data_IF_398250569281
#
_entry.id   IF_398250569281
#
_cell.length_a   1.000
_cell.length_b   1.000
_cell.length_c   1.000
_cell.angle_alpha   90.00
_cell.angle_beta   90.00
_cell.angle_gamma   90.00
#
_symmetry.space_group_name_H-M   'P 1'
#
loop_
_entity.id
_entity.type
_entity.pdbx_description
1 polymer ?
#
# COMPACT_ATOMS: atom_id res chain seq x y z
N UNK A 1 -2.31 3.71 -15.17
CA UNK A 1 -2.62 5.18 -13.48
C UNK A 1 -2.00 5.08 -12.47
N UNK A 2 -1.95 5.77 -12.05
CA UNK A 2 -1.46 6.14 -10.54
C UNK A 2 -2.96 5.67 -9.57
N UNK A 3 -2.52 4.61 -8.99
CA UNK A 3 -4.09 4.21 -7.48
C UNK A 3 -4.32 5.40 -6.84
N UNK A 4 -3.00 6.18 -6.42
CA UNK A 4 -3.42 7.12 -5.48
C UNK A 4 -3.25 8.34 -6.32
N UNK A 5 -4.02 9.02 -6.35
CA UNK A 5 -4.19 10.38 -7.43
C UNK A 5 -4.00 11.56 -6.50
N UNK A 6 -4.81 11.79 -4.94
CA UNK A 6 -4.25 12.33 -4.02
C UNK A 6 -4.17 12.28 -3.12
N UNK A 7 -3.28 12.88 -1.61
CA UNK A 7 -3.32 12.96 -0.77
C UNK A 7 -2.85 13.50 0.57
N UNK A 8 -3.77 14.13 1.02
CA UNK A 8 -4.05 15.36 2.08
C UNK A 8 -4.10 14.61 3.72
N UNK A 9 -3.19 15.05 3.86
CA UNK A 9 -3.43 15.11 6.04
C UNK A 9 -3.58 16.29 6.46
N UNK A 10 -4.35 16.77 7.02
CA UNK A 10 -4.91 18.16 7.82
C UNK A 10 -5.08 17.73 9.17
N UNK A 11 -4.38 18.63 9.99
CA UNK A 11 -4.37 18.29 11.42
C UNK A 11 -3.53 17.30 11.97
N UNK A 12 -2.85 16.58 11.15
CA UNK A 12 -1.84 15.72 11.28
C UNK A 12 -0.28 15.63 11.56
N UNK A 13 0.28 15.29 12.01
CA UNK A 13 1.82 15.08 12.50
C UNK A 13 2.18 16.89 11.72
N UNK A 14 2.90 17.20 10.95
CA UNK A 14 3.47 18.03 10.42
C UNK A 14 3.12 18.94 9.37
N UNK A 15 1.72 18.47 9.35
CA UNK A 15 0.49 19.09 8.81
C UNK A 15 -0.61 20.12 9.24
N UNK A 16 -0.77 21.33 9.18
CA UNK A 16 -1.23 22.16 10.12
C UNK A 16 -2.79 21.93 9.24
N UNK A 17 -3.65 22.59 10.34
CA UNK A 17 -5.43 22.20 9.71
C UNK A 17 -5.24 23.50 8.66
N UNK A 18 -6.67 22.88 7.49
CA UNK A 18 -6.38 23.63 6.34
C UNK A 18 -5.55 23.41 5.10
N UNK A 19 -4.50 22.22 5.56
CA UNK A 19 -3.49 21.69 4.59
C UNK A 19 -3.84 21.41 3.39
N UNK A 20 -3.57 21.76 2.02
CA UNK A 20 -4.26 21.58 1.00
C UNK A 20 -3.50 19.99 0.74
N UNK A 21 -4.33 19.18 -0.48
CA UNK A 21 -4.09 17.84 -1.00
C UNK A 21 -3.29 18.18 -2.04
N UNK A 22 -1.96 17.37 -1.98
CA UNK A 22 -0.71 16.70 -2.21
C UNK A 22 -1.23 15.67 -3.69
N UNK A 23 -1.00 16.73 -4.94
CA UNK A 23 -1.46 15.89 -6.60
C UNK A 23 -0.65 14.52 -6.53
N UNK A 24 -0.42 13.38 -6.40
CA UNK A 24 0.40 12.19 -6.99
C UNK A 24 -0.02 11.44 -8.21
N UNK A 25 1.52 11.01 -8.96
CA UNK A 25 1.48 10.51 -10.21
C UNK A 25 1.93 9.57 -10.16
N UNK A 26 2.52 9.09 -11.19
CA UNK A 26 2.89 7.50 -11.14
C UNK A 26 4.35 7.40 -10.67
N UNK A 27 5.17 8.22 -10.50
CA UNK A 27 6.28 8.63 -9.75
C UNK A 27 6.22 9.95 -9.17
N UNK A 28 6.69 9.90 -7.45
CA UNK A 28 6.61 10.76 -7.17
C UNK A 28 8.20 10.84 -6.48
N UNK A 29 8.75 11.64 -6.87
CA UNK A 29 10.43 11.97 -5.58
C UNK A 29 9.96 13.28 -4.42
N UNK A 30 9.88 13.01 -3.53
CA UNK A 30 9.82 13.73 -2.44
C UNK A 30 11.71 14.39 -1.68
N UNK A 31 12.02 15.14 -2.29
CA UNK A 31 13.09 16.14 -1.75
C UNK A 31 12.79 17.27 -0.85
N UNK A 32 13.84 17.48 0.11
CA UNK A 32 13.80 18.82 0.88
C UNK A 32 15.02 18.46 2.03
N UNK A 33 14.74 19.04 3.08
CA UNK A 33 15.71 19.44 4.24
C UNK A 33 14.87 18.05 5.37
N UNK A 34 15.79 17.56 6.42
CA UNK A 34 15.41 17.24 7.24
C UNK A 34 14.42 17.85 8.24
N UNK A 35 13.10 17.37 8.23
CA UNK A 35 12.60 17.69 8.93
C UNK A 35 11.19 18.35 8.27
N UNK A 36 11.36 18.66 6.74
CA UNK A 36 10.13 19.38 6.11
C UNK A 36 8.73 17.90 5.98
N UNK A 37 9.01 17.63 6.41
CA UNK A 37 7.72 16.37 7.03
C UNK A 37 7.77 15.04 5.23
N UNK A 38 8.69 15.13 4.90
CA UNK A 38 8.77 13.76 3.78
C UNK A 38 8.28 12.56 4.69
N UNK A 39 8.89 12.08 5.71
CA UNK A 39 8.32 10.73 6.42
C UNK A 39 7.08 11.18 6.99
N UNK A 40 6.79 12.48 7.48
CA UNK A 40 5.42 12.34 8.04
C UNK A 40 4.57 11.72 6.97
N UNK A 41 4.99 12.10 5.86
CA UNK A 41 3.97 11.88 4.47
C UNK A 41 3.92 10.42 4.01
N UNK A 42 5.11 9.58 4.15
CA UNK A 42 4.81 8.16 4.05
C UNK A 42 4.41 7.74 5.16
N UNK A 43 4.70 8.13 6.56
CA UNK A 43 3.66 7.83 7.96
C UNK A 43 1.96 7.31 7.06
N UNK A 44 1.60 9.52 6.46
CA UNK A 44 0.13 9.16 6.22
C UNK A 44 -0.13 7.84 5.83
N UNK A 45 0.68 7.16 4.35
CA UNK A 45 0.34 6.60 3.89
C UNK A 45 0.39 5.36 4.15
N UNK A 46 1.44 4.80 5.25
CA UNK A 46 1.00 3.65 6.18
C UNK A 46 0.03 3.25 7.14
N UNK A 47 -0.85 4.75 7.24
CA UNK A 47 -1.90 5.13 7.86
C UNK A 47 -3.05 4.51 6.91
N UNK A 48 -2.90 4.78 6.03
CA UNK A 48 -3.96 4.44 4.54
C UNK A 48 -3.87 2.39 4.91
N UNK A 49 -2.65 2.40 4.70
CA UNK A 49 -2.36 0.69 4.66
C UNK A 49 -3.19 0.28 5.29
N UNK A 50 -3.04 0.73 6.41
CA UNK A 50 -3.52 -0.16 8.20
C UNK A 50 -4.88 0.00 8.33
N UNK A 51 -5.67 0.80 7.42
CA UNK A 51 -7.31 1.21 7.96
C UNK A 51 -7.78 0.02 7.77
N UNK A 52 -7.51 -1.08 6.53
CA UNK A 52 -8.09 -2.27 7.07
C UNK A 52 -7.96 -3.18 7.81
N UNK A 53 -6.98 -3.02 8.27
CA UNK A 53 -6.04 -4.41 9.11
C UNK A 53 -6.17 -4.04 10.66
N UNK A 54 -5.68 -3.01 10.95
CA UNK A 54 -5.57 -2.31 12.65
C UNK A 54 -5.57 -0.39 12.38
N UNK A 55 -6.20 0.13 11.91
CA UNK A 55 -6.10 1.73 12.35
C UNK A 55 -5.53 1.45 13.93
N UNK A 56 -6.07 1.40 14.90
CA UNK A 56 -5.84 1.94 15.92
C UNK A 56 -4.92 1.18 16.12
N UNK A 57 -4.60 0.07 16.14
CA UNK A 57 -2.98 -0.41 16.22
C UNK A 57 -1.34 0.52 15.25
N UNK A 58 -1.92 0.81 14.38
CA UNK A 58 -1.00 1.26 13.92
C UNK A 58 -0.66 2.89 14.33
N UNK A 59 -1.86 3.09 15.26
CA UNK A 59 -2.05 4.31 16.03
C UNK A 59 -1.31 4.63 16.88
N UNK A 60 -1.14 3.95 17.62
CA UNK A 60 -0.80 3.06 19.36
C UNK A 60 0.81 2.91 19.01
N UNK A 61 0.86 1.67 17.75
CA UNK A 61 2.62 1.89 17.38
C UNK A 61 3.46 3.23 17.06
N UNK A 62 2.71 3.91 16.35
CA UNK A 62 3.00 5.93 16.25
C UNK A 62 3.49 6.82 17.56
N UNK A 63 3.21 6.16 18.50
CA UNK A 63 2.98 6.58 19.94
C UNK A 63 1.74 7.29 20.62
N UNK A 64 0.59 6.47 20.02
CA UNK A 64 -0.64 7.00 20.27
C UNK A 64 -1.76 7.90 19.60
N UNK A 65 -2.96 8.30 19.86
CA UNK A 65 -3.78 9.53 18.43
C UNK A 65 -3.01 11.03 19.36
N UNK A 66 -2.94 11.14 20.57
CA UNK A 66 -2.38 12.19 20.61
C UNK A 66 -0.48 13.17 19.70
N UNK A 67 0.12 11.76 19.64
CA UNK A 67 0.96 12.15 18.55
C UNK A 67 1.31 12.09 17.32
N UNK A 68 0.02 12.24 16.88
CA UNK A 68 -0.23 12.16 15.48
C UNK A 68 -1.08 12.88 15.11
N UNK A 69 -1.57 13.64 16.10
CA UNK A 69 -2.27 14.84 16.38
C UNK A 69 -1.16 16.58 15.86
N UNK A 70 -1.82 17.56 15.24
CA UNK A 70 -0.85 18.91 14.63
C UNK A 70 -0.61 19.52 16.18
N UNK A 71 0.82 19.54 16.38
CA UNK A 71 1.12 20.28 17.73
C UNK A 71 1.54 21.84 17.76
N UNK A 72 1.19 22.42 16.65
CA UNK A 72 1.81 23.49 16.51
C UNK A 72 0.48 24.67 17.12
N UNK A 73 0.70 25.84 16.95
CA UNK A 73 -0.01 27.37 18.08
C UNK A 73 -0.98 26.92 18.20
N UNK A 74 -2.61 26.19 16.91
CA UNK A 74 -3.56 25.86 17.29
C UNK A 74 -3.76 24.31 17.28
N UNK A 75 -3.62 23.87 18.16
CA UNK A 75 -3.45 22.13 18.66
C UNK A 75 -4.47 22.04 17.72
N UNK A 76 -4.29 20.90 17.39
CA UNK A 76 -5.66 20.27 15.95
C UNK A 76 -6.32 19.40 17.04
N UNK A 77 -7.44 19.35 17.47
CA UNK A 77 -8.25 18.12 17.97
C UNK A 77 -8.65 16.96 17.62
N UNK A 78 -8.83 17.57 15.83
CA UNK A 78 -9.36 16.05 14.60
C UNK A 78 -8.19 16.01 14.00
N UNK A 79 -7.46 14.77 13.57
CA UNK A 79 -6.97 15.09 12.45
C UNK A 79 -7.59 14.46 11.14
N UNK A 80 -7.23 14.54 9.94
CA UNK A 80 -7.87 13.92 8.95
C UNK A 80 -7.19 13.52 8.12
N UNK A 81 -7.25 12.55 7.14
CA UNK A 81 -6.82 11.76 6.11
C UNK A 81 -7.60 12.05 4.92
N UNK A 82 -7.14 12.08 3.96
CA UNK A 82 -8.19 11.92 2.91
C UNK A 82 -7.37 11.72 1.58
N UNK A 83 -7.82 11.26 0.58
CA UNK A 83 -6.83 10.50 -0.82
C UNK A 83 -8.32 10.11 -1.66
N UNK A 84 -7.79 10.79 -2.92
CA UNK A 84 -8.52 10.29 -4.32
C UNK A 84 -8.01 8.69 -4.42
N UNK A 85 -8.78 8.22 -5.42
CA UNK A 85 -8.15 6.75 -5.47
C UNK A 85 -8.75 6.35 -7.19
N UNK A 86 -8.46 6.12 -7.72
CA UNK A 86 -8.68 4.96 -9.18
C UNK A 86 -8.77 3.47 -8.86
N UNK A 87 -10.16 2.99 -8.86
CA UNK A 87 -10.56 2.04 -8.87
C UNK A 87 -10.87 0.89 -9.86
N UNK A 88 -10.19 0.43 -10.46
CA UNK A 88 -11.11 -0.56 -11.72
C UNK A 88 -11.84 -1.80 -10.93
N UNK A 89 -13.10 -1.69 -10.90
CA UNK A 89 -13.86 -2.83 -10.11
C UNK A 89 -14.07 -3.70 -11.23
N UNK A 90 -13.22 -4.69 -11.23
CA UNK A 90 -13.69 -5.60 -12.41
C UNK A 90 -15.27 -6.56 -11.94
N UNK A 91 -16.18 -5.85 -12.32
CA UNK A 91 -17.37 -6.44 -12.55
C UNK A 91 -17.55 -7.58 -13.93
N UNK A 92 -17.17 -8.42 -13.58
CA UNK A 92 -17.85 -9.61 -14.70
C UNK A 92 -19.52 -9.59 -14.14
N UNK A 93 -20.03 -8.07 -15.61
CA UNK A 93 -22.00 -8.81 -15.84
C UNK A 93 -21.35 -9.85 -16.78
N UNK A 94 -21.92 -10.91 -15.52
CA UNK A 94 -22.30 -12.41 -16.26
C UNK A 94 -23.78 -11.98 -16.96
N UNK A 95 -23.50 -11.81 -18.22
CA UNK A 95 -25.01 -11.72 -19.01
C UNK A 95 -25.30 -12.64 -19.53
N UNK A 96 -26.10 -13.44 -19.82
CA UNK A 96 -26.68 -14.93 -20.14
C UNK A 96 -26.90 -15.09 -22.06
N UNK A 97 -25.63 -14.37 -22.38
CA UNK A 97 -25.92 -14.39 -24.04
C UNK A 97 -24.19 -14.25 -24.28
N UNK A 98 -24.09 -15.53 -25.21
CA UNK A 98 -22.27 -15.71 -25.56
C UNK A 98 -21.60 -14.96 -26.55
N UNK A 99 -22.32 -13.88 -26.66
CA UNK A 99 -21.44 -12.46 -27.14
C UNK A 99 -21.42 -11.54 -27.03
N UNK A 100 -21.76 -10.93 -25.48
CA UNK A 100 -21.29 -9.81 -25.01
C UNK A 100 -19.68 -9.34 -24.42
N UNK A 101 -19.46 -8.58 -25.50
CA UNK A 101 -17.87 -7.67 -25.52
C UNK A 101 -17.60 -6.95 -24.26
N UNK A 102 -16.83 -7.23 -23.22
CA UNK A 102 -16.40 -6.53 -21.63
C UNK A 102 -16.66 -5.04 -22.14
N UNK A 103 -17.48 -4.42 -22.02
CA UNK A 103 -18.11 -3.20 -21.92
C UNK A 103 -16.13 -2.07 -20.96
N UNK A 104 -15.43 -1.64 -21.84
CA UNK A 104 -14.59 -0.93 -21.18
C UNK A 104 -15.33 0.59 -20.58
N UNK A 105 -15.28 0.27 -19.30
CA UNK A 105 -15.70 1.71 -18.81
C UNK A 105 -15.04 2.59 -18.97
N UNK A 106 -14.87 3.31 -19.93
CA UNK A 106 -14.11 4.69 -20.55
C UNK A 106 -13.41 5.18 -19.49
N UNK A 107 -13.74 5.60 -18.26
CA UNK A 107 -12.73 6.12 -17.00
C UNK A 107 -12.98 5.34 -16.01
N UNK A 108 -12.06 4.76 -15.01
CA UNK A 108 -12.52 3.85 -14.09
C UNK A 108 -13.48 5.13 -12.84
N UNK A 109 -14.31 4.85 -12.01
CA UNK A 109 -14.70 5.65 -10.88
C UNK A 109 -13.63 6.08 -10.15
N UNK A 110 -13.04 7.29 -9.67
CA UNK A 110 -12.66 8.08 -9.06
C UNK A 110 -13.58 7.91 -6.90
N UNK A 111 -12.98 7.26 -6.25
CA UNK A 111 -13.49 7.10 -5.18
C UNK A 111 -12.59 8.34 -4.38
N UNK A 112 -13.55 8.90 -3.41
CA UNK A 112 -12.50 9.77 -2.30
C UNK A 112 -13.17 9.12 -1.05
N UNK A 113 -11.66 9.14 -0.65
CA UNK A 113 -11.94 8.21 1.07
C UNK A 113 -11.51 9.33 2.01
N UNK A 114 -12.36 9.62 3.06
CA UNK A 114 -12.50 10.65 4.02
C UNK A 114 -11.88 9.90 5.36
N UNK A 115 -11.11 9.95 6.40
CA UNK A 115 -11.36 9.45 7.84
C UNK A 115 -10.77 10.69 8.58
N UNK A 116 -11.69 11.03 9.54
CA UNK A 116 -11.17 12.21 10.99
C UNK A 116 -11.63 11.16 11.94
N UNK A 117 -9.94 11.52 12.65
CA UNK A 117 -10.09 11.05 14.10
C UNK A 117 -9.86 12.00 14.77
N UNK A 118 -10.21 11.86 16.37
CA UNK A 118 -9.45 12.72 17.42
C UNK A 118 -9.24 11.60 18.72
N UNK A 119 -8.14 12.35 19.83
CA UNK A 119 -7.88 11.62 20.95
C UNK A 119 -9.02 11.67 22.15
N UNK A 120 -9.51 10.33 22.70
CA UNK A 120 -10.31 10.07 23.57
C UNK A 120 -9.57 9.57 24.74
N UNK A 121 -8.80 10.50 25.72
CA UNK A 121 -7.66 9.83 26.95
C UNK A 121 -6.64 9.71 26.21
N UNK A 122 -6.39 8.45 25.78
CA UNK A 122 -5.42 7.42 25.54
C UNK A 122 -5.71 6.62 24.06
N UNK A 123 -7.21 6.86 23.95
CA UNK A 123 -7.41 6.18 22.68
C UNK A 123 -8.03 6.87 21.26
N UNK A 124 -7.43 6.22 20.45
CA UNK A 124 -8.42 7.18 18.97
C UNK A 124 -9.44 7.07 18.95
N UNK A 125 -10.18 7.72 18.54
CA UNK A 125 -11.91 7.81 18.00
C UNK A 125 -11.51 7.90 16.82
N UNK A 126 -12.55 7.32 15.81
CA UNK A 126 -12.85 7.91 14.83
C UNK A 126 -13.93 8.72 14.74
N UNK A 127 -14.45 9.75 14.07
CA UNK A 127 -15.47 11.08 14.44
C UNK A 127 -16.33 11.37 12.99
N UNK A 128 -15.03 11.31 11.98
CA UNK A 128 -16.11 10.92 10.55
C UNK A 128 -15.09 10.08 9.59
N UNK A 129 -16.30 9.47 8.72
CA UNK A 129 -15.82 8.50 7.70
C UNK A 129 -16.45 8.19 6.66
N UNK A 130 -15.67 8.38 4.96
CA UNK A 130 -16.37 9.24 4.12
C UNK A 130 -15.83 7.98 3.06
N UNK A 131 -16.51 7.36 1.98
CA UNK A 131 -16.70 6.69 1.05
C UNK A 131 -17.39 7.39 -0.13
N UNK A 132 -17.35 8.07 -1.21
CA UNK A 132 -17.74 8.39 -2.15
C UNK A 132 -17.21 8.56 -3.65
N UNK A 133 -17.95 8.65 -4.56
CA UNK A 133 -17.83 8.89 -5.80
C UNK A 133 -17.62 10.20 -6.49
N UNK A 134 -16.57 10.50 -6.04
CA UNK A 134 -15.94 11.89 -6.64
C UNK A 134 -16.42 12.20 -8.06
N UNK A 135 -16.45 11.49 -9.02
CA UNK A 135 -17.23 11.63 -10.17
C UNK A 135 -18.53 11.88 -10.54
N UNK A 136 -19.19 11.67 -9.32
CA UNK A 136 -20.48 11.81 -9.13
C UNK A 136 -20.89 13.86 -8.43
N UNK A 137 -19.92 14.13 -7.70
CA UNK A 137 -20.02 15.60 -7.01
C UNK A 137 -20.63 16.92 -7.52
N UNK A 138 -21.88 16.23 -8.53
CA UNK A 138 -22.94 17.20 -8.99
C UNK A 138 -23.92 17.06 -9.08
N UNK A 139 -24.42 15.66 -8.28
CA UNK A 139 -25.68 15.35 -7.79
C UNK A 139 -26.34 16.16 -7.05
N UNK A 140 -27.56 16.49 -6.79
CA UNK A 140 -28.49 17.33 -5.72
C UNK A 140 -28.37 16.79 -4.44
N UNK A 141 -28.33 15.25 -4.55
CA UNK A 141 -28.03 14.92 -3.11
C UNK A 141 -26.73 14.02 -2.81
N UNK A 142 -26.08 14.06 -1.17
CA UNK A 142 -25.22 14.10 -1.29
C UNK A 142 -25.22 12.47 -0.90
N UNK A 143 -26.44 11.82 -0.70
CA UNK A 143 -26.55 10.41 0.07
C UNK A 143 -26.26 9.27 -1.58
N UNK A 144 -26.65 9.88 -2.56
CA UNK A 144 -26.48 9.41 -3.83
C UNK A 144 -24.92 9.20 -4.23
N UNK A 145 -24.03 9.53 -4.24
CA UNK A 145 -22.86 9.50 -4.75
C UNK A 145 -21.90 8.64 -3.43
N UNK A 146 -22.36 8.71 -2.13
CA UNK A 146 -21.36 7.92 -0.84
C UNK A 146 -22.33 6.83 -0.86
N UNK A 147 -20.86 5.68 -0.77
CA UNK A 147 -21.21 4.03 -0.56
C UNK A 147 -20.84 3.85 1.14
N UNK A 148 -20.56 4.54 1.80
CA UNK A 148 -20.24 4.59 3.04
C UNK A 148 -20.16 6.24 3.64
N UNK A 149 -21.09 6.23 5.18
CA UNK A 149 -21.08 7.53 5.29
C UNK A 149 -21.08 7.45 7.26
N UNK A 150 -20.17 7.61 8.09
CA UNK A 150 -19.91 7.84 9.24
C UNK A 150 -19.99 9.64 9.94
N UNK A 151 -20.93 10.10 10.37
CA UNK A 151 -21.25 11.20 10.48
C UNK A 151 -22.02 11.63 12.13
N UNK A 152 -21.34 12.16 13.42
CA UNK A 152 -22.42 12.69 14.22
C UNK A 152 -22.90 11.10 14.90
N UNK A 153 -22.16 9.77 14.59
CA UNK A 153 -22.90 8.78 15.34
C UNK A 153 -23.48 7.85 14.22
N UNK A 154 -24.00 8.34 12.80
CA UNK A 154 -25.28 7.71 12.46
C UNK A 154 -24.23 7.03 10.91
N UNK A 155 -24.14 5.56 10.88
CA UNK A 155 -23.58 4.84 10.12
C UNK A 155 -24.54 4.26 9.12
N UNK A 156 -24.06 4.85 7.84
CA UNK A 156 -24.93 5.03 6.65
C UNK A 156 -24.11 3.42 5.50
N UNK A 157 -24.63 3.04 4.86
CA UNK A 157 -23.85 2.19 4.04
C UNK A 157 -24.83 1.89 2.83
N UNK A 158 -24.24 1.92 1.28
CA UNK A 158 -25.13 1.38 0.28
C UNK A 158 -24.88 0.06 0.10
N UNK A 159 -25.45 -0.33 0.48
CA UNK A 159 -25.43 -2.24 -0.01
C UNK A 159 -26.00 -2.70 -0.86
N UNK A 160 -24.90 -3.93 -1.90
CA UNK A 160 -25.30 -4.07 -3.07
C UNK A 160 -27.36 -5.00 -2.94
N UNK A 161 -28.00 -4.50 -3.81
CA UNK A 161 -29.66 -5.44 -3.61
C UNK A 161 -29.30 -6.87 -3.79
N UNK A 162 -28.91 -7.87 -2.83
CA UNK A 162 -29.15 -9.48 -3.25
C UNK A 162 -30.23 -10.53 -3.76
N UNK A 163 -31.49 -8.89 -3.96
CA UNK A 163 -32.84 -9.77 -3.93
C UNK A 163 -32.85 -9.59 -5.63
N UNK A 164 -32.50 -9.39 -6.48
CA UNK A 164 -32.43 -8.98 -8.15
C UNK A 164 -31.84 -10.26 -8.81
N UNK A 165 -32.20 -11.15 -10.00
CA UNK A 165 -32.03 -11.69 -11.15
C UNK A 165 -31.39 -10.83 -11.80
N UNK A 166 -31.74 -9.52 -11.93
CA UNK A 166 -31.67 -8.84 -13.30
C UNK A 166 -31.62 -7.44 -13.21
N UNK A 167 -30.77 -6.66 -11.77
CA UNK A 167 -29.95 -5.57 -11.73
C UNK A 167 -29.65 -5.82 -11.22
N UNK A 168 -27.94 -5.87 -11.32
CA UNK A 168 -26.71 -5.87 -9.94
C UNK A 168 -26.28 -4.49 -9.87
N UNK A 169 -27.09 -3.61 -10.55
CA UNK A 169 -26.18 -1.46 -10.11
C UNK A 169 -27.58 -1.00 -8.43
N UNK A 170 -28.17 -1.97 -8.70
CA UNK A 170 -29.54 -1.32 -7.54
C UNK A 170 -28.97 -1.11 -5.82
N UNK A 171 -28.56 -0.59 -5.62
CA UNK A 171 -28.19 -0.20 -4.05
C UNK A 171 -29.26 -0.09 -3.44
N UNK A 172 -29.04 -0.35 -2.03
CA UNK A 172 -30.20 -0.02 -0.82
C UNK A 172 -29.45 0.24 0.27
N UNK A 173 -30.16 1.55 0.93
CA UNK A 173 -29.66 2.57 1.91
C UNK A 173 -29.71 1.28 2.98
N UNK A 174 -28.88 1.29 4.03
CA UNK A 174 -28.47 0.65 5.10
C UNK A 174 -28.16 1.33 6.16
N UNK A 175 -29.02 1.75 7.57
CA UNK A 175 -28.37 2.41 8.45
C UNK A 175 -27.68 1.11 9.54
N UNK A 176 -26.95 1.42 9.66
CA UNK A 176 -26.09 0.01 10.92
C UNK A 176 -26.35 0.74 12.34
N UNK A 177 -26.53 -0.09 12.71
CA UNK A 177 -26.21 0.05 14.38
C UNK A 177 -25.30 0.62 15.25
N UNK A 178 -24.71 1.74 15.49
CA UNK A 178 -23.53 2.21 15.91
C UNK A 178 -22.66 1.58 17.13
N UNK A 179 -23.67 0.65 17.66
CA UNK A 179 -23.12 0.03 18.85
C UNK A 179 -22.16 -1.44 18.11
N UNK A 180 -22.54 -1.72 17.37
CA UNK A 180 -22.01 -2.74 16.88
C UNK A 180 -20.98 -2.65 15.68
N UNK A 181 -20.71 -1.26 15.81
CA UNK A 181 -19.48 -0.80 15.26
C UNK A 181 -18.27 -0.60 16.29
N UNK A 182 -17.42 -1.05 15.94
CA UNK A 182 -15.74 -0.49 16.75
C UNK A 182 -15.26 1.08 16.32
N UNK A 183 -15.61 2.07 17.18
CA UNK A 183 -15.21 3.39 17.14
C UNK A 183 -14.02 3.56 16.63
N UNK A 184 -12.91 2.35 17.11
CA UNK A 184 -11.19 2.86 17.05
C UNK A 184 -10.95 2.44 15.57
N UNK A 185 -11.57 1.71 15.17
CA UNK A 185 -11.30 0.81 13.81
C UNK A 185 -12.54 1.41 12.31
N UNK A 186 -11.73 1.88 11.22
CA UNK A 186 -12.16 1.89 9.71
C UNK A 186 -13.62 0.67 9.09
N UNK A 187 -14.27 1.48 8.64
CA UNK A 187 -15.57 0.59 8.32
C UNK A 187 -14.88 -0.91 7.29
N UNK A 188 -13.48 -0.23 6.75
CA UNK A 188 -12.80 -0.62 5.53
C UNK A 188 -12.26 -2.19 6.47
N UNK A 189 -11.91 -2.59 7.76
CA UNK A 189 -11.39 -3.13 8.74
C UNK A 189 -12.74 -4.12 9.01
N UNK A 190 -14.11 -3.32 8.79
CA UNK A 190 -15.69 -3.89 9.27
C UNK A 190 -16.34 -4.38 8.57
N UNK A 191 -16.43 -4.24 7.47
CA UNK A 191 -17.08 -4.67 6.14
C UNK A 191 -16.47 -5.25 5.11
N UNK A 192 -16.14 -6.52 4.94
CA UNK A 192 -15.25 -6.70 3.94
C UNK A 192 -15.80 -7.85 3.18
N UNK A 193 -17.58 -7.92 3.05
CA UNK A 193 -18.02 -9.21 2.10
C UNK A 193 -17.83 -8.48 0.92
N UNK A 194 -17.10 -8.99 0.16
CA UNK A 194 -17.16 -8.56 -1.32
C UNK A 194 -18.19 -8.45 -2.62
N UNK A 195 -19.14 -9.36 -1.97
CA UNK A 195 -20.62 -9.50 -2.66
C UNK A 195 -21.31 -8.20 -2.32
N UNK A 196 -21.46 -7.87 -0.98
CA UNK A 196 -22.55 -7.02 -0.50
C UNK A 196 -22.36 -5.95 -0.76
N UNK A 197 -20.58 -5.66 -0.51
CA UNK A 197 -19.90 -3.84 -0.46
C UNK A 197 -18.64 -4.52 -0.91
N UNK A 198 -18.89 -4.34 -2.52
CA UNK A 198 -17.49 -4.42 -3.25
C UNK A 198 -16.30 -3.21 -3.06
N UNK A 199 -17.22 -1.99 -3.19
CA UNK A 199 -16.07 -1.06 -3.17
C UNK A 199 -15.87 -0.95 -2.02
N UNK A 200 -16.48 -0.88 -0.90
CA UNK A 200 -15.38 -0.72 0.36
C UNK A 200 -14.85 -2.21 0.48
N UNK A 201 -14.60 -2.97 0.07
CA UNK A 201 -13.81 -4.51 0.04
C UNK A 201 -12.52 -4.58 -0.92
N UNK A 202 -13.35 -3.19 -2.02
CA UNK A 202 -11.97 -3.34 -3.30
C UNK A 202 -10.84 -2.26 -2.52
N UNK A 203 -11.59 -0.86 -2.61
CA UNK A 203 -10.64 -0.19 -1.93
C UNK A 203 -9.66 -0.56 -0.77
N UNK A 204 -10.09 -1.34 0.26
CA UNK A 204 -9.95 -1.93 1.79
C UNK A 204 -8.40 -2.94 1.39
N UNK A 205 -8.84 -3.97 0.13
CA UNK A 205 -8.02 -4.66 -0.65
C UNK A 205 -6.75 -3.78 -0.92
N UNK A 206 -6.97 -2.58 -1.74
CA UNK A 206 -5.86 -2.15 -2.22
C UNK A 206 -5.31 -1.51 -1.73
N UNK A 207 -5.47 -0.51 0.39
CA UNK A 207 -4.81 -0.09 0.75
C UNK A 207 -4.21 -1.07 1.45
N UNK A 208 -4.67 -2.59 1.25
CA UNK A 208 -3.70 -3.97 2.31
C UNK A 208 -2.37 -4.34 1.27
N UNK A 209 -2.58 -3.88 0.22
CA UNK A 209 -1.90 -4.21 -0.91
C UNK A 209 -0.69 -3.21 -0.78
N UNK A 210 -0.85 -1.59 -0.63
CA UNK A 210 0.63 -1.22 -0.33
C UNK A 210 1.62 -1.50 0.32
N UNK A 211 2.84 -0.77 -0.27
CA UNK A 211 3.83 -1.07 0.62
C UNK A 211 4.66 -0.34 0.80
N UNK A 212 5.57 -0.46 2.01
CA UNK A 212 6.21 0.91 2.70
C UNK A 212 7.83 0.41 3.22
N UNK A 213 8.59 0.89 2.55
CA UNK A 213 10.19 0.29 2.71
C UNK A 213 10.85 1.59 3.50
N UNK A 214 10.76 1.25 4.82
CA UNK A 214 11.57 2.59 5.63
C UNK A 214 12.81 2.23 6.46
N UNK A 215 12.18 0.77 7.15
CA UNK A 215 13.69 0.51 8.14
C UNK A 215 14.55 -0.39 6.87
N UNK A 216 15.24 0.05 6.75
CA UNK A 216 16.71 -0.79 5.74
C UNK A 216 17.69 -1.47 6.80
N UNK A 217 17.25 -2.75 7.12
CA UNK A 217 18.17 -3.28 8.27
C UNK A 217 19.04 -4.47 7.71
N UNK A 218 20.00 -4.16 6.92
CA UNK A 218 20.83 -5.11 6.15
C UNK A 218 21.96 -5.51 7.45
N UNK A 219 22.44 -5.16 8.08
CA UNK A 219 23.50 -4.96 8.79
C UNK A 219 24.25 -6.77 8.78
N UNK A 220 25.38 -6.67 9.37
CA UNK A 220 25.41 -8.24 9.22
C UNK A 220 25.02 -9.42 9.55
N UNK A 221 24.37 -8.62 10.89
CA UNK A 221 22.93 -10.36 11.37
C UNK A 221 22.02 -9.45 11.50
N UNK A 222 21.56 -9.01 10.48
CA UNK A 222 19.99 -8.58 9.53
C UNK A 222 19.58 -10.32 8.77
N UNK A 223 18.45 -10.12 9.31
CA UNK A 223 17.44 -11.22 9.26
C UNK A 223 17.70 -11.97 8.05
N UNK A 224 17.98 -10.98 6.47
CA UNK A 224 17.71 -11.32 5.75
C UNK A 224 19.29 -11.67 4.74
N UNK A 225 20.04 -12.10 5.22
CA UNK A 225 21.64 -12.81 5.58
C UNK A 225 21.08 -14.19 5.84
N UNK A 226 20.26 -14.42 6.94
CA UNK A 226 20.07 -15.56 7.33
C UNK A 226 19.14 -16.67 6.30
N UNK A 227 19.40 -18.06 6.90
CA UNK A 227 18.41 -19.06 6.28
C UNK A 227 16.76 -17.97 6.68
N UNK A 228 15.70 -17.75 5.71
CA UNK A 228 14.55 -17.38 6.33
C UNK A 228 13.44 -19.04 6.24
N UNK A 229 12.69 -19.01 7.03
CA UNK A 229 12.05 -19.69 6.53
C UNK A 229 11.10 -19.90 5.16
N UNK A 230 10.96 -21.32 4.80
CA UNK A 230 10.18 -21.34 3.63
C UNK A 230 8.61 -21.06 3.30
N UNK A 231 7.63 -20.96 4.60
CA UNK A 231 6.56 -20.48 4.92
C UNK A 231 6.02 -19.39 4.70
N UNK A 232 7.30 -18.56 4.52
CA UNK A 232 7.11 -17.02 4.57
C UNK A 232 5.89 -16.25 2.92
N UNK A 233 5.09 -15.66 3.21
CA UNK A 233 4.48 -15.18 1.76
C UNK A 233 5.46 -14.86 0.58
N UNK A 234 4.95 -15.14 -0.31
CA UNK A 234 6.05 -15.53 -2.04
C UNK A 234 5.43 -14.21 -3.08
N UNK A 235 4.02 -13.85 -2.79
CA UNK A 235 3.52 -13.24 -4.02
C UNK A 235 4.52 -11.36 -3.57
N UNK A 236 4.68 -11.24 -2.42
CA UNK A 236 4.95 -9.45 -2.09
C UNK A 236 6.36 -9.66 -1.06
N UNK A 237 7.18 -9.21 -1.55
CA UNK A 237 8.11 -8.41 -0.35
C UNK A 237 7.86 -7.89 0.64
N UNK A 238 8.30 -8.84 2.04
CA UNK A 238 7.81 -8.13 2.76
C UNK A 238 8.25 -6.72 3.47
N UNK A 239 7.67 -5.96 4.31
CA UNK A 239 8.68 -4.61 4.81
C UNK A 239 10.27 -4.31 5.29
N UNK A 240 10.42 -5.77 5.88
CA UNK A 240 11.28 -5.92 6.31
C UNK A 240 12.70 -7.01 5.55
N UNK A 241 11.73 -7.03 4.58
CA UNK A 241 12.63 -7.86 3.41
C UNK A 241 12.73 -9.62 3.93
N UNK A 242 12.76 -10.14 5.18
CA UNK A 242 13.00 -11.15 5.07
C UNK A 242 12.85 -12.48 4.61
N UNK A 243 11.75 -12.03 3.61
CA UNK A 243 11.36 -13.72 2.22
C UNK A 243 12.11 -13.23 1.28
N UNK A 244 13.17 -12.28 1.00
CA UNK A 244 13.53 -11.89 -0.54
C UNK A 244 14.12 -12.78 -0.93
N UNK A 245 14.26 -14.30 -0.46
CA UNK A 245 14.85 -14.69 -0.96
C UNK A 245 13.88 -16.11 -1.88
N UNK A 246 12.55 -16.19 -1.26
CA UNK A 246 11.56 -16.93 -1.55
C UNK A 246 10.80 -16.04 -2.50
N UNK A 247 11.04 -14.48 -2.74
CA UNK A 247 11.01 -13.51 -3.93
C UNK A 247 11.73 -13.98 -5.24
N UNK A 248 12.88 -13.69 -5.15
CA UNK A 248 13.64 -14.11 -5.66
C UNK A 248 13.66 -15.10 -6.72
N UNK A 249 13.35 -16.55 -5.88
CA UNK A 249 13.11 -17.91 -6.70
C UNK A 249 11.66 -17.84 -7.54
N UNK A 250 11.31 -17.12 -6.68
CA UNK A 250 10.08 -16.72 -7.26
C UNK A 250 9.73 -16.02 -8.66
N UNK A 251 10.90 -15.06 -8.59
CA UNK A 251 11.39 -14.18 -9.75
C UNK A 251 11.93 -14.87 -11.22
N UNK A 252 12.75 -15.73 -10.75
CA UNK A 252 13.48 -17.06 -11.59
C UNK A 252 12.81 -17.95 -12.62
N UNK A 253 11.49 -17.98 -11.96
CA UNK A 253 10.45 -18.43 -12.95
C UNK A 253 9.37 -17.69 -13.96
N UNK A 254 9.54 -16.47 -13.57
CA UNK A 254 8.44 -15.14 -13.89
C UNK A 254 9.14 -15.01 -15.33
N UNK A 255 8.33 -13.87 -16.16
CA UNK A 255 8.64 -13.28 -17.34
C UNK A 255 10.06 -12.23 -16.82
N UNK A 256 9.69 -11.42 -15.64
CA UNK A 256 10.49 -10.33 -15.74
C UNK A 256 12.18 -11.47 -15.12
N UNK A 257 12.75 -12.47 -15.09
CA UNK A 257 13.59 -12.81 -15.06
C UNK A 257 14.90 -12.40 -15.52
N UNK A 258 14.70 -12.24 -16.81
CA UNK A 258 15.69 -12.12 -18.24
C UNK A 258 15.83 -10.52 -17.64
N UNK A 259 15.29 -9.58 -17.58
CA UNK A 259 15.22 -8.29 -17.11
C UNK A 259 15.61 -7.96 -15.63
N UNK A 260 15.59 -8.85 -15.15
CA UNK A 260 15.94 -8.23 -13.71
C UNK A 260 17.68 -9.42 -14.01
N UNK A 261 17.95 -10.21 -14.40
CA UNK A 261 19.43 -10.50 -14.44
C UNK A 261 20.63 -9.11 -15.59
N UNK A 262 19.72 -8.65 -16.43
CA UNK A 262 20.24 -7.90 -17.16
C UNK A 262 20.57 -6.56 -16.12
N UNK A 263 19.67 -5.89 -15.30
CA UNK A 263 19.86 -4.82 -14.38
C UNK A 263 21.09 -4.95 -13.13
N UNK A 264 21.01 -6.65 -12.88
CA UNK A 264 22.06 -7.35 -11.87
C UNK A 264 23.20 -7.34 -12.48
N UNK A 265 23.54 -7.50 -13.73
CA UNK A 265 24.71 -7.78 -14.35
C UNK A 265 25.45 -6.43 -14.61
N UNK A 266 25.08 -5.60 -14.96
CA UNK A 266 24.79 -4.28 -14.87
C UNK A 266 25.66 -3.28 -13.69
N UNK A 267 24.92 -3.94 -12.76
CA UNK A 267 25.21 -3.28 -11.53
C UNK A 267 26.61 -3.72 -10.92
N UNK A 268 26.45 -5.58 -10.72
CA UNK A 268 27.73 -6.15 -10.92
C UNK A 268 28.09 -6.63 -11.96
N UNK A 269 29.48 -6.39 -12.90
CA UNK A 269 30.21 -6.92 -13.73
C UNK A 269 30.42 -8.30 -14.06
N UNK A 270 30.38 -8.91 -12.43
CA UNK A 270 31.46 -10.23 -12.35
C UNK A 270 30.13 -10.96 -11.83
N UNK A 271 28.62 -10.71 -12.25
CA UNK A 271 27.88 -11.46 -11.79
C UNK A 271 27.70 -12.71 -12.58
N UNK A 272 27.27 -13.49 -12.67
CA UNK A 272 26.75 -14.95 -13.77
C UNK A 272 25.37 -15.58 -13.58
N UNK A 273 25.13 -15.83 -12.21
CA UNK A 273 23.71 -15.68 -11.83
C UNK A 273 23.48 -15.99 -10.56
N UNK A 274 22.06 -16.49 -10.50
CA UNK A 274 21.79 -16.34 -9.05
C UNK A 274 20.98 -17.63 -8.48
N UNK A 275 21.23 -18.38 -7.60
CA UNK A 275 20.34 -19.40 -7.16
C UNK A 275 19.87 -19.83 -5.60
N UNK A 276 18.88 -20.09 -5.44
CA UNK A 276 18.45 -20.40 -4.36
C UNK A 276 18.08 -21.97 -3.53
N UNK A 277 18.47 -22.20 -2.75
CA UNK A 277 18.61 -23.72 -2.06
C UNK A 277 17.25 -23.48 -0.59
N UNK A 278 16.22 -24.72 -0.72
CA UNK A 278 15.56 -24.85 -0.19
C UNK A 278 15.68 -26.20 0.75
N UNK A 279 15.79 -26.15 1.47
CA UNK A 279 16.57 -27.22 2.96
C UNK A 279 15.60 -26.99 4.09
N UNK A 280 15.36 -28.36 4.90
CA UNK A 280 14.80 -28.07 5.85
C UNK A 280 14.17 -27.26 6.49
N UNK A 281 13.15 -26.99 5.92
CA UNK A 281 12.07 -25.57 5.92
C UNK A 281 12.91 -23.97 5.56
N UNK A 282 13.74 -23.88 5.34
CA UNK A 282 14.75 -22.68 5.08
C UNK A 282 14.71 -22.31 3.63
N UNK A 283 14.61 -21.44 3.34
CA UNK A 283 15.12 -20.91 1.93
C UNK A 283 16.79 -19.90 1.82
N UNK A 284 17.86 -20.23 1.07
CA UNK A 284 19.25 -19.23 1.50
C UNK A 284 19.37 -18.73 -0.06
N UNK A 285 19.68 -17.69 -0.40
CA UNK A 285 20.39 -17.69 -1.94
C UNK A 285 21.78 -17.13 -1.65
N UNK A 286 22.43 -17.62 -2.67
CA UNK A 286 23.69 -17.29 -3.48
C UNK A 286 23.57 -16.38 -4.18
N UNK A 287 25.20 -15.75 -4.70
CA UNK A 287 25.31 -15.29 -6.23
C UNK A 287 26.65 -15.88 -6.72
N UNK A 288 26.12 -16.04 -8.00
CA UNK A 288 27.60 -16.99 -8.27
C UNK A 288 28.23 -15.61 -9.43
N UNK A 289 29.64 -15.53 -9.33
CA UNK A 289 30.94 -14.52 -9.76
C UNK A 289 31.79 -15.69 -10.49
N UNK A 290 31.62 -14.58 -12.18
CA UNK A 290 33.00 -14.98 -12.83
C UNK A 290 34.23 -15.08 -12.03
N UNK A 291 35.05 -16.07 -11.86
CA UNK A 291 36.23 -16.38 -11.32
C UNK A 291 36.45 -16.99 -10.31
N UNK A 292 35.04 -16.85 -9.50
CA UNK A 292 34.66 -17.81 -8.66
C UNK A 292 34.35 -19.17 -8.70
N UNK A 293 34.85 -19.96 -8.08
CA UNK A 293 34.64 -21.96 -7.86
C UNK A 293 33.26 -21.97 -7.43
N UNK A 294 32.94 -21.28 -6.06
CA UNK A 294 31.82 -21.88 -5.18
C UNK A 294 30.83 -20.12 -5.26
N UNK A 295 30.04 -20.43 -4.55
CA UNK A 295 28.71 -19.32 -4.75
C UNK A 295 29.10 -18.38 -3.53
N UNK A 296 28.91 -17.30 -3.77
CA UNK A 296 29.16 -16.34 -2.60
C UNK A 296 27.06 -16.61 -1.99
N UNK A 297 27.56 -16.77 -0.66
CA UNK A 297 26.39 -16.98 0.57
C UNK A 297 25.66 -15.29 0.62
N UNK A 298 24.19 -14.93 1.41
CA UNK A 298 23.52 -14.01 1.22
C UNK A 298 24.64 -13.21 2.24
N UNK A 299 24.47 -13.89 3.36
CA UNK A 299 25.86 -13.63 4.25
C UNK A 299 26.86 -12.80 4.20
N UNK A 300 27.73 -13.01 2.83
CA UNK A 300 28.64 -12.16 2.04
C UNK A 300 28.60 -11.08 1.37
N UNK A 301 27.44 -10.68 1.17
CA UNK A 301 27.00 -10.15 0.42
C UNK A 301 26.82 -8.38 0.55
N UNK A 302 27.33 -7.58 -0.06
CA UNK A 302 27.40 -6.24 0.25
C UNK A 302 26.19 -6.00 1.16
N UNK A 303 25.67 -4.78 1.74
CA UNK A 303 24.29 -3.99 1.96
C UNK A 303 23.91 -3.69 1.13
N UNK A 304 24.67 -2.79 0.27
CA UNK A 304 23.90 -2.61 -1.25
C UNK A 304 23.92 -3.53 -2.48
N UNK A 305 24.68 -4.69 -2.21
CA UNK A 305 24.03 -5.28 -3.13
C UNK A 305 22.81 -6.15 -2.61
N UNK A 306 22.37 -6.53 -1.53
CA UNK A 306 21.21 -6.86 -1.19
C UNK A 306 19.79 -5.77 -1.22
N UNK A 307 20.20 -4.64 -0.97
CA UNK A 307 19.57 -3.62 -1.02
C UNK A 307 18.69 -3.56 -2.38
N UNK A 308 19.95 -3.27 -3.69
CA UNK A 308 19.61 -3.35 -5.25
C UNK A 308 18.87 -4.38 -5.74
N UNK A 309 19.01 -5.82 -5.48
CA UNK A 309 18.29 -6.82 -5.76
C UNK A 309 17.22 -6.83 -5.07
N UNK A 310 16.82 -6.48 -4.01
CA UNK A 310 15.18 -6.34 -3.04
C UNK A 310 14.44 -4.88 -3.63
N UNK A 311 15.07 -4.03 -3.92
CA UNK A 311 14.36 -2.44 -4.98
C UNK A 311 14.00 -3.14 -6.21
N UNK A 312 15.07 -4.24 -7.35
CA UNK A 312 14.74 -4.47 -8.15
C UNK A 312 13.89 -5.55 -8.21
N UNK A 313 14.26 -6.32 -7.47
CA UNK A 313 12.75 -7.28 -7.40
C UNK A 313 11.63 -7.10 -6.76
N UNK A 314 11.78 -6.28 -6.23
CA UNK A 314 9.99 -5.03 -5.92
C UNK A 314 9.21 -4.46 -7.02
N UNK A 315 10.29 -3.69 -7.94
CA UNK A 315 9.89 -3.02 -8.81
C UNK A 315 9.53 -3.53 -10.35
N UNK A 316 10.14 -5.06 -10.46
CA UNK A 316 9.49 -6.23 -11.42
C UNK A 316 9.25 -7.17 -10.97
N UNK A 317 8.18 -6.88 -10.06
CA UNK A 317 7.31 -8.06 -9.49
C UNK A 317 6.32 -8.45 -10.56
N UNK A 318 6.10 -9.40 -10.54
CA UNK A 318 5.04 -9.92 -11.75
C UNK A 318 3.83 -8.95 -11.49
N UNK A 319 3.69 -8.81 -10.15
CA UNK A 319 2.20 -8.47 -9.41
C UNK A 319 2.55 -7.26 -8.49
N UNK A 320 2.51 -6.30 -9.27
CA UNK A 320 3.33 -4.84 -8.93
C UNK A 320 2.15 -4.38 -7.56
N UNK A 321 2.94 -4.40 -5.93
CA UNK A 321 1.57 -3.36 -5.76
C UNK A 321 0.81 -2.35 -6.14
N UNK A 322 0.10 -1.75 -5.62
CA UNK A 322 -0.91 -0.68 -5.97
C UNK A 322 -0.45 0.75 -5.84
N UNK A 323 0.51 0.66 -4.96
CA UNK A 323 1.46 1.75 -4.36
C UNK A 323 3.32 0.96 -3.77
N UNK A 324 4.09 1.64 -3.97
CA UNK A 324 4.89 1.65 -3.43
C UNK A 324 6.16 2.60 -3.01
N UNK A 325 5.79 2.90 -1.55
CA UNK A 325 7.01 4.32 -0.76
C UNK A 325 8.42 3.49 -0.55
N UNK A 326 8.89 3.98 -0.47
CA UNK A 326 10.48 3.53 -0.68
C UNK A 326 10.95 5.09 0.39
N UNK A 327 11.43 4.72 2.06
CA UNK A 327 12.38 6.38 2.58
C UNK A 327 14.12 5.69 2.21
N UNK A 328 14.63 6.80 1.77
CA UNK A 328 16.49 6.56 1.27
C UNK A 328 16.48 5.47 0.46
N UNK A 329 16.63 5.60 -0.39
CA UNK A 329 16.52 4.11 -1.57
C UNK A 329 18.09 3.86 -1.64
N UNK A 330 18.09 5.15 -2.02
CA UNK A 330 20.23 5.76 -2.47
C UNK A 330 21.16 4.92 -1.55
N UNK A 331 20.70 4.69 -0.10
CA UNK A 331 21.64 5.20 1.16
C UNK A 331 22.48 3.26 0.65
N UNK A 332 23.67 3.84 1.02
CA UNK A 332 24.38 2.49 0.69
C UNK A 332 24.65 2.03 -0.63
N UNK A 333 24.07 2.63 -1.33
CA UNK A 333 24.15 2.66 -3.04
C UNK A 333 25.22 3.48 -3.54
N UNK A 334 26.08 3.12 -4.45
CA UNK A 334 26.58 3.97 -5.47
C UNK A 334 26.50 4.62 -6.71
N UNK A 335 26.85 5.43 -6.96
CA UNK A 335 26.07 6.75 -7.72
C UNK A 335 25.61 6.32 -8.48
N UNK A 336 26.36 5.13 -9.47
CA UNK A 336 25.91 4.31 -11.01
C UNK A 336 24.66 3.15 -10.69
N UNK A 337 24.36 2.85 -9.43
CA UNK A 337 23.55 1.80 -8.83
C UNK A 337 22.52 2.73 -8.94
N UNK A 338 22.39 4.03 -8.25
CA UNK A 338 21.03 5.07 -8.59
C UNK A 338 20.52 5.77 -10.06
N UNK A 339 21.68 5.84 -10.56
CA UNK A 339 21.45 6.02 -11.85
C UNK A 339 20.09 4.98 -12.79
N UNK A 340 21.28 3.50 -12.36
CA UNK A 340 20.57 2.28 -13.05
C UNK A 340 19.40 2.22 -12.44
N UNK A 341 18.96 1.81 -11.56
CA UNK A 341 17.59 2.51 -10.58
C UNK A 341 16.42 3.33 -11.28
N UNK A 342 17.05 4.19 -11.52
CA UNK A 342 16.60 5.57 -12.34
C UNK A 342 16.30 5.14 -13.49
N UNK A 343 16.81 4.26 -13.97
CA UNK A 343 16.28 3.95 -15.96
C UNK A 343 15.13 3.41 -15.58
N UNK A 344 14.90 2.34 -14.51
CA UNK A 344 13.73 1.14 -14.57
C UNK A 344 12.24 2.00 -13.91
N UNK A 345 12.63 3.38 -13.19
CA UNK A 345 11.35 3.85 -12.86
C UNK A 345 10.94 4.67 -13.83
#
# INVERSE_FOLDING_TARGET
MPFLKSLRLDGILSFPPGSEPIPLTGLNVLIGPNGSGKSNLIEGIELLHALPTGFASAIREGGGAREWLWKGENTARVGTIETCVEYLSLFKVVGRSSTETLGLIHHPPIFRYRLAFSALGQRVEITDEVIEDETKNGDLDPDSSSYYRFKKGNPIVHARSVNGLTNTDRREKRVLDPTALKQDESILAQLKDSFVYPELTGIGQKFEQMRGFREWSFGRNGQLRQPQPADLPSEALLPDMRNLGLILNQLEHSSAWAEFNTYLSRFLPRFQRFSTLIVGGTVQFFLHEAGMKMPIPATRLSDGTIRFMAILAQLLSPTPPPLICMEEPELGLHPDAIALLASLL
#
